data_IF_660730505226
#
_entry.id   IF_660730505226
#
_cell.length_a   1.000
_cell.length_b   1.000
_cell.length_c   1.000
_cell.angle_alpha   90.00
_cell.angle_beta   90.00
_cell.angle_gamma   90.00
#
_symmetry.space_group_name_H-M   'P 1'
#
loop_
_entity.id
_entity.type
_entity.pdbx_description
1 polymer ?
#
# COMPACT_ATOMS: atom_id res chain seq x y z
N UNK A 1 -4.33 49.91 13.97
CA UNK A 1 -4.25 48.41 14.56
C UNK A 1 -5.57 47.87 13.42
N UNK A 2 -5.06 47.11 12.67
CA UNK A 2 -6.17 46.36 11.61
C UNK A 2 -5.94 45.43 12.00
N UNK A 3 -6.88 44.22 12.01
CA UNK A 3 -7.04 42.98 12.74
C UNK A 3 -7.72 41.94 10.64
N UNK A 4 -6.02 41.96 10.29
CA UNK A 4 -6.45 41.47 9.16
C UNK A 4 -6.54 39.73 9.66
N UNK A 5 -8.21 39.20 9.18
CA UNK A 5 -8.48 38.05 9.43
C UNK A 5 -8.07 37.40 8.45
N UNK A 6 -6.74 36.22 8.77
CA UNK A 6 -6.09 35.90 7.47
C UNK A 6 -7.09 34.52 6.57
N UNK A 7 -7.29 35.22 5.66
CA UNK A 7 -7.41 34.07 5.07
C UNK A 7 -6.95 33.02 4.74
N UNK A 8 -7.92 31.44 4.82
CA UNK A 8 -6.76 30.21 4.57
C UNK A 8 -6.29 30.32 2.77
N UNK A 9 -5.41 30.68 2.68
CA UNK A 9 -4.89 30.08 1.11
C UNK A 9 -4.69 29.35 0.92
N UNK A 10 -5.68 28.26 0.70
CA UNK A 10 -5.36 26.99 0.04
C UNK A 10 -4.35 27.08 -1.05
N UNK A 11 -3.07 26.71 -0.52
CA UNK A 11 -1.95 26.78 -1.40
C UNK A 11 -2.35 25.39 -2.01
N UNK A 12 -2.93 25.86 -3.38
CA UNK A 12 -2.75 24.67 -4.15
C UNK A 12 -1.30 24.07 -5.06
N UNK A 13 -0.97 23.30 -4.44
CA UNK A 13 0.49 22.15 -3.71
C UNK A 13 0.39 21.47 -5.16
N UNK A 14 -0.08 21.86 -6.34
CA UNK A 14 0.04 21.06 -7.56
C UNK A 14 1.53 21.33 -8.14
N UNK A 15 2.25 20.24 -7.79
CA UNK A 15 3.50 19.42 -8.45
C UNK A 15 4.05 19.33 -9.71
N UNK A 16 2.72 19.44 -10.55
CA UNK A 16 2.99 18.94 -11.97
C UNK A 16 1.00 19.99 -12.17
N UNK A 17 0.69 20.52 -13.35
CA UNK A 17 -0.22 20.92 -13.51
C UNK A 17 -0.98 19.64 -13.77
N UNK A 18 -0.96 18.65 -14.16
CA UNK A 18 -1.82 17.24 -15.31
C UNK A 18 -2.03 16.32 -13.87
N UNK A 19 -1.44 16.63 -12.05
CA UNK A 19 -1.82 15.67 -11.21
C UNK A 19 -2.56 16.55 -9.75
N UNK A 20 -3.58 16.07 -9.69
CA UNK A 20 -4.12 16.84 -8.84
C UNK A 20 -3.92 16.48 -7.75
N UNK A 21 -4.42 16.00 -6.09
CA UNK A 21 -4.29 15.69 -4.98
C UNK A 21 -5.12 14.58 -4.99
N UNK A 22 -5.97 14.47 -5.51
CA UNK A 22 -6.89 13.59 -6.32
C UNK A 22 -6.34 12.30 -6.89
N UNK A 23 -5.49 12.51 -7.45
CA UNK A 23 -4.96 11.54 -8.42
C UNK A 23 -4.59 10.21 -7.66
N UNK A 24 -5.10 9.13 -8.17
CA UNK A 24 -4.48 8.10 -7.71
C UNK A 24 -2.84 7.58 -7.75
N UNK A 25 -2.28 8.58 -8.45
CA UNK A 25 -0.85 8.25 -8.17
C UNK A 25 0.36 9.79 -7.79
N UNK A 26 -0.65 10.58 -6.94
CA UNK A 26 -0.47 11.45 -6.89
C UNK A 26 0.50 11.55 -5.90
N UNK A 27 0.77 10.51 -4.62
CA UNK A 27 1.44 10.10 -3.88
C UNK A 27 3.03 10.05 -4.25
N UNK A 28 2.64 8.82 -5.20
CA UNK A 28 4.30 8.44 -5.51
C UNK A 28 4.55 8.83 -6.22
N UNK A 29 4.04 9.89 -7.58
CA UNK A 29 4.65 11.25 -7.73
C UNK A 29 5.47 12.33 -7.29
N UNK A 30 4.68 12.66 -6.26
CA UNK A 30 4.98 13.67 -5.20
C UNK A 30 6.35 12.92 -4.48
N UNK A 31 6.21 12.27 -4.05
CA UNK A 31 7.03 11.67 -3.38
C UNK A 31 8.70 11.32 -3.93
N UNK A 32 8.42 10.56 -5.64
CA UNK A 32 9.75 10.29 -6.21
C UNK A 32 9.85 12.00 -6.75
N UNK A 33 8.92 12.55 -7.06
CA UNK A 33 9.89 14.48 -7.66
C UNK A 33 10.66 14.76 -6.39
N UNK A 34 10.59 14.58 -4.87
CA UNK A 34 11.16 15.53 -3.82
C UNK A 34 12.06 14.33 -3.97
N UNK A 35 12.57 13.54 -4.26
CA UNK A 35 13.71 12.34 -3.98
C UNK A 35 14.20 12.59 -5.59
N UNK A 36 13.68 13.51 -6.19
CA UNK A 36 14.88 13.81 -7.81
C UNK A 36 15.24 12.35 -8.31
N UNK A 37 13.98 11.34 -8.01
CA UNK A 37 14.24 10.68 -9.34
C UNK A 37 13.59 10.89 -10.38
N UNK A 38 12.37 11.41 -10.23
CA UNK A 38 11.16 12.23 -11.44
C UNK A 38 11.16 13.54 -11.64
N UNK A 39 11.82 13.46 -12.49
CA UNK A 39 10.85 14.89 -13.34
C UNK A 39 9.84 15.34 -14.35
N UNK A 40 9.37 16.22 -14.67
CA UNK A 40 8.62 16.94 -15.84
C UNK A 40 9.04 16.73 -16.63
N UNK A 41 7.92 17.20 -17.54
CA UNK A 41 7.95 17.39 -19.11
C UNK A 41 8.89 19.00 -19.55
N UNK A 42 9.27 19.46 -18.80
CA UNK A 42 9.38 21.38 -19.04
C UNK A 42 8.64 21.92 -19.44
N UNK A 43 6.97 21.41 -19.48
CA UNK A 43 5.96 22.86 -19.98
C UNK A 43 5.26 22.35 -18.46
N UNK A 44 5.46 22.03 -17.15
CA UNK A 44 5.05 21.87 -15.95
C UNK A 44 4.30 21.04 -16.01
N UNK A 45 4.11 19.79 -16.99
CA UNK A 45 2.95 18.66 -16.70
C UNK A 45 4.41 17.02 -16.19
N UNK A 46 3.74 16.72 -15.79
CA UNK A 46 4.29 15.00 -15.43
C UNK A 46 4.04 14.75 -16.75
N UNK A 47 2.82 14.26 -17.30
CA UNK A 47 2.21 13.45 -18.21
C UNK A 47 1.52 11.99 -17.82
N UNK A 48 0.84 11.92 -17.11
CA UNK A 48 0.90 10.63 -16.55
C UNK A 48 0.39 9.37 -17.16
N UNK A 49 -0.10 10.11 -18.59
CA UNK A 49 -0.89 8.57 -19.72
C UNK A 49 0.30 8.44 -20.67
N UNK A 50 1.33 9.18 -20.20
CA UNK A 50 2.67 8.42 -21.67
C UNK A 50 3.40 7.57 -21.23
N UNK A 51 3.78 7.09 -22.25
CA UNK A 51 4.21 5.66 -22.37
C UNK A 51 6.11 6.23 -21.85
N UNK A 52 6.55 5.15 -21.19
CA UNK A 52 7.61 5.32 -20.38
C UNK A 52 8.76 4.52 -21.11
N UNK A 53 9.85 5.00 -21.79
CA UNK A 53 11.08 4.35 -22.80
C UNK A 53 11.32 3.46 -22.08
N UNK A 54 12.25 2.50 -22.43
CA UNK A 54 13.41 2.06 -21.71
C UNK A 54 14.66 2.36 -20.81
N UNK A 55 14.75 3.14 -21.15
CA UNK A 55 15.95 4.26 -20.69
C UNK A 55 15.72 4.97 -19.94
N UNK A 56 14.66 5.32 -20.03
CA UNK A 56 13.62 6.89 -18.83
C UNK A 56 13.28 5.66 -17.54
N UNK A 57 13.25 4.26 -18.15
CA UNK A 57 12.48 3.72 -16.93
C UNK A 57 13.96 3.14 -15.91
N UNK A 58 14.98 2.74 -16.87
CA UNK A 58 16.20 2.07 -16.39
C UNK A 58 16.94 3.49 -15.13
N UNK A 59 16.68 4.76 -15.85
CA UNK A 59 17.26 5.56 -14.85
C UNK A 59 16.22 5.95 -13.93
N UNK A 60 14.90 6.19 -13.86
CA UNK A 60 13.89 6.10 -12.13
C UNK A 60 14.16 4.61 -11.64
N UNK A 61 14.74 3.49 -12.23
CA UNK A 61 15.03 2.42 -11.09
C UNK A 61 16.04 2.34 -10.48
N UNK A 62 17.35 3.19 -11.20
CA UNK A 62 18.21 2.82 -10.47
C UNK A 62 18.41 4.24 -9.28
N UNK A 63 17.78 5.32 -9.80
CA UNK A 63 17.42 6.40 -9.20
C UNK A 63 16.42 6.41 -7.76
N UNK A 64 15.06 5.29 -7.45
CA UNK A 64 14.77 4.90 -5.84
C UNK A 64 16.00 4.39 -4.75
N UNK A 65 16.94 3.85 -5.89
CA UNK A 65 18.23 3.44 -5.01
C UNK A 65 19.52 4.14 -4.31
N UNK A 66 19.58 5.25 -5.43
CA UNK A 66 20.35 6.44 -5.20
C UNK A 66 21.64 5.59 -5.41
N UNK A 67 21.59 4.44 -6.26
CA UNK A 67 22.61 4.12 -7.10
C UNK A 67 23.53 5.14 -8.36
N UNK A 68 24.46 5.78 -7.84
CA UNK A 68 25.29 6.17 -8.42
C UNK A 68 25.95 5.71 -10.07
N UNK A 69 25.67 6.08 -11.04
CA UNK A 69 26.36 5.43 -12.20
C UNK A 69 27.57 5.31 -12.51
N UNK A 70 28.02 4.21 -13.07
CA UNK A 70 29.50 3.47 -12.82
C UNK A 70 30.33 4.04 -14.36
N UNK A 71 31.31 4.30 -14.62
CA UNK A 71 31.88 4.63 -16.24
C UNK A 71 32.33 2.86 -16.29
N UNK A 72 31.18 2.62 -16.80
CA UNK A 72 31.53 0.87 -17.02
C UNK A 72 31.28 1.03 -18.97
N UNK A 73 31.84 -0.35 -19.40
CA UNK A 73 32.12 -0.26 -20.92
C UNK A 73 30.66 -0.46 -21.74
N UNK A 74 30.12 0.16 -22.49
CA UNK A 74 29.14 0.07 -23.47
C UNK A 74 28.81 -1.19 -23.87
N UNK A 75 28.04 -2.28 -23.67
CA UNK A 75 27.89 -3.39 -24.05
C UNK A 75 26.53 -3.48 -25.34
N UNK A 76 26.10 -2.29 -25.49
CA UNK A 76 24.61 -1.88 -26.64
C UNK A 76 25.13 -0.99 -27.60
N UNK A 77 25.30 -1.26 -28.97
CA UNK A 77 25.04 -0.81 -30.14
C UNK A 77 24.90 0.20 -30.41
N UNK A 78 23.23 0.41 -30.13
CA UNK A 78 22.19 1.02 -29.83
C UNK A 78 22.51 2.64 -29.01
N UNK A 79 23.22 1.96 -27.84
CA UNK A 79 23.54 3.08 -27.02
C UNK A 79 24.55 4.25 -27.25
N UNK A 80 23.98 5.27 -27.49
CA UNK A 80 24.97 6.51 -27.93
C UNK A 80 26.16 6.98 -26.24
N UNK A 81 26.68 6.64 -26.37
CA UNK A 81 27.69 7.13 -25.26
C UNK A 81 27.51 8.82 -24.81
N UNK A 82 27.32 10.04 -25.48
CA UNK A 82 27.28 11.29 -25.17
C UNK A 82 25.97 11.27 -24.85
N UNK A 83 24.87 10.57 -24.79
CA UNK A 83 23.37 10.88 -24.56
C UNK A 83 23.56 10.26 -22.80
N UNK A 84 22.30 11.02 -22.15
CA UNK A 84 22.08 10.96 -20.89
C UNK A 84 21.65 9.73 -20.14
N UNK A 85 21.23 8.78 -20.99
CA UNK A 85 21.07 7.42 -20.78
C UNK A 85 21.98 6.86 -20.41
N UNK A 86 23.19 6.40 -20.90
CA UNK A 86 24.53 6.06 -21.76
C UNK A 86 24.99 5.56 -20.25
N UNK A 87 25.13 6.37 -19.31
CA UNK A 87 25.88 5.67 -17.93
C UNK A 87 24.89 4.90 -17.00
N UNK A 88 23.31 5.37 -17.16
CA UNK A 88 22.60 4.54 -16.13
C UNK A 88 22.07 2.97 -17.09
N UNK A 89 21.96 3.11 -18.23
CA UNK A 89 22.15 1.52 -19.12
C UNK A 89 22.96 0.61 -18.62
N UNK A 90 24.41 1.57 -18.97
CA UNK A 90 25.62 0.63 -19.15
C UNK A 90 26.32 0.13 -17.39
N UNK A 91 25.81 1.22 -16.68
CA UNK A 91 25.52 0.79 -15.18
C UNK A 91 24.49 -0.42 -14.79
N UNK A 92 23.53 -0.85 -15.20
CA UNK A 92 22.44 -1.42 -15.19
C UNK A 92 22.86 -2.69 -16.01
N UNK A 93 23.22 -3.06 -17.11
CA UNK A 93 24.11 -3.45 -17.58
C UNK A 93 24.85 -4.64 -16.94
N UNK A 94 25.90 -3.78 -16.55
CA UNK A 94 27.01 -3.89 -15.79
C UNK A 94 26.64 -5.48 -14.40
N UNK A 95 25.74 -4.34 -13.64
CA UNK A 95 24.84 -5.02 -12.51
C UNK A 95 24.10 -6.19 -13.01
N UNK A 96 23.55 -6.35 -14.21
CA UNK A 96 22.71 -7.41 -15.08
C UNK A 96 21.06 -7.68 -14.70
N UNK A 97 20.96 -6.36 -14.88
CA UNK A 97 19.46 -5.22 -14.16
C UNK A 97 19.01 -6.20 -15.78
N UNK A 98 19.82 -5.52 -16.84
CA UNK A 98 19.29 -5.15 -18.18
C UNK A 98 20.06 -6.06 -19.01
N UNK A 99 19.80 -6.51 -19.87
CA UNK A 99 20.28 -7.77 -21.06
C UNK A 99 19.98 -7.73 -22.00
N UNK A 100 19.46 -6.48 -22.60
CA UNK A 100 18.60 -5.76 -24.45
C UNK A 100 17.89 -6.55 -24.68
N UNK A 101 17.39 -6.40 -25.87
CA UNK A 101 16.18 -6.79 -26.48
C UNK A 101 16.80 -7.97 -27.39
N UNK A 102 17.95 -7.43 -28.00
CA UNK A 102 18.59 -8.69 -28.67
C UNK A 102 20.46 -9.03 -27.84
N UNK A 103 20.98 -9.35 -28.98
CA UNK A 103 22.40 -9.61 -28.12
C UNK A 103 23.47 -8.15 -27.95
N UNK A 104 23.31 -7.23 -28.76
CA UNK A 104 23.94 -6.45 -28.60
C UNK A 104 23.07 -4.64 -28.60
N UNK A 105 21.95 -5.19 -28.46
CA UNK A 105 21.01 -3.70 -29.31
C UNK A 105 19.99 -4.12 -27.51
N UNK A 106 20.21 -3.05 -27.00
CA UNK A 106 19.61 -2.40 -25.55
C UNK A 106 17.51 -1.97 -25.97
N UNK A 107 17.32 -1.66 -27.25
CA UNK A 107 16.09 -1.16 -27.54
C UNK A 107 16.04 0.20 -26.98
N UNK A 108 17.00 1.55 -27.35
CA UNK A 108 16.66 2.70 -27.09
C UNK A 108 15.49 3.22 -27.76
N UNK A 109 14.94 4.13 -27.07
CA UNK A 109 13.53 4.59 -27.48
C UNK A 109 12.67 3.98 -27.66
N UNK A 110 12.28 2.31 -27.24
CA UNK A 110 11.50 1.55 -27.15
C UNK A 110 11.14 2.02 -25.67
N UNK A 111 8.88 1.32 -25.89
CA UNK A 111 8.67 1.84 -24.80
C UNK A 111 8.63 0.35 -24.42
N UNK A 112 9.05 0.64 -22.37
CA UNK A 112 8.63 -0.61 -21.56
C UNK A 112 7.62 -0.77 -21.63
N UNK A 113 7.52 -2.57 -21.81
CA UNK A 113 6.21 -3.31 -21.14
C UNK A 113 5.92 -3.36 -19.97
N UNK A 114 4.79 -3.90 -19.42
CA UNK A 114 4.27 -4.17 -18.19
C UNK A 114 4.89 -5.14 -17.62
N UNK A 115 5.63 -6.36 -17.91
CA UNK A 115 5.90 -7.56 -18.00
C UNK A 115 7.40 -7.30 -18.32
N UNK A 116 8.02 -6.78 -18.86
CA UNK A 116 9.36 -6.28 -19.11
C UNK A 116 9.91 -5.64 -17.87
N UNK A 117 9.36 -4.52 -17.38
CA UNK A 117 9.56 -3.39 -16.05
C UNK A 117 9.18 -4.64 -14.74
N UNK A 118 8.67 -5.48 -14.92
CA UNK A 118 8.14 -6.58 -13.84
C UNK A 118 9.71 -7.36 -13.64
N UNK A 119 10.18 -7.74 -15.10
CA UNK A 119 11.50 -8.59 -15.07
C UNK A 119 12.68 -7.35 -14.43
N UNK A 120 12.85 -6.77 -14.78
CA UNK A 120 13.79 -5.70 -14.84
C UNK A 120 14.00 -5.12 -12.81
N UNK A 121 12.53 -4.96 -12.39
CA UNK A 121 12.22 -4.66 -11.35
C UNK A 121 12.69 -6.45 -10.47
N UNK A 122 12.42 -7.40 -10.61
CA UNK A 122 12.95 -8.70 -9.55
C UNK A 122 14.81 -8.63 -9.78
N UNK A 123 15.41 -8.59 -11.33
CA UNK A 123 16.92 -8.38 -11.02
C UNK A 123 17.18 -7.64 -10.47
N UNK A 124 16.57 -5.97 -10.37
CA UNK A 124 17.21 -5.36 -9.44
C UNK A 124 17.15 -5.69 -7.71
N UNK A 125 15.82 -6.26 -7.57
CA UNK A 125 15.78 -7.17 -6.27
C UNK A 125 16.69 -8.02 -5.72
N UNK A 126 16.46 -8.55 -6.47
CA UNK A 126 17.87 -10.21 -6.62
C UNK A 126 19.21 -9.60 -6.49
N UNK A 127 19.70 -8.70 -6.79
CA UNK A 127 20.99 -7.90 -6.92
C UNK A 127 21.40 -7.49 -5.27
N UNK A 128 20.27 -7.02 -4.78
CA UNK A 128 19.87 -6.65 -3.24
C UNK A 128 19.63 -7.91 -2.23
N UNK A 129 19.92 -9.02 -2.71
CA UNK A 129 19.47 -10.37 -1.97
C UNK A 129 18.32 -10.55 -1.16
N UNK A 130 17.19 -9.77 -2.04
CA UNK A 130 15.70 -10.14 -1.41
C UNK A 130 15.52 -11.49 -1.83
N UNK A 131 14.75 -12.04 -0.89
CA UNK A 131 13.78 -13.34 -0.50
C UNK A 131 12.35 -12.65 -1.50
N UNK A 132 12.32 -13.57 -2.21
CA UNK A 132 10.97 -13.23 -3.16
C UNK A 132 9.57 -13.82 -3.32
N UNK A 133 9.91 -14.57 -2.14
CA UNK A 133 8.95 -15.78 -1.38
C UNK A 133 7.96 -14.89 -1.15
N UNK A 134 6.75 -15.08 -1.56
CA UNK A 134 5.31 -14.65 -1.24
C UNK A 134 4.66 -15.62 -1.11
N UNK A 135 2.86 -15.65 -0.50
CA UNK A 135 1.95 -16.41 -0.26
C UNK A 135 1.66 -16.37 -1.82
N UNK A 136 0.98 -17.72 -2.62
CA UNK A 136 0.62 -17.75 -3.38
C UNK A 136 -0.67 -17.72 -3.85
N UNK A 137 -1.12 -17.11 -4.57
CA UNK A 137 -2.14 -15.96 -4.91
C UNK A 137 -2.71 -16.28 -6.55
N UNK A 138 -4.07 -15.85 -6.47
CA UNK A 138 -4.68 -16.49 -7.73
C UNK A 138 -4.12 -15.36 -8.86
N UNK A 139 -4.14 -16.32 -10.10
CA UNK A 139 -3.76 -16.15 -11.52
C UNK A 139 -4.37 -14.51 -12.30
N UNK A 140 -3.39 -14.11 -12.37
CA UNK A 140 -4.40 -12.96 -13.80
C UNK A 140 -5.61 -13.30 -14.39
N UNK A 141 -6.62 -13.26 -14.68
CA UNK A 141 -7.22 -12.91 -16.17
C UNK A 141 -6.78 -13.58 -17.27
N UNK A 142 -5.87 -12.67 -17.65
CA UNK A 142 -4.54 -12.87 -18.84
C UNK A 142 -3.70 -13.63 -18.89
N UNK A 143 -3.61 -14.36 -17.64
CA UNK A 143 -2.37 -15.55 -17.49
C UNK A 143 -1.24 -15.93 -18.72
N UNK A 144 -2.47 -16.07 -19.95
CA UNK A 144 -1.80 -16.82 -20.56
C UNK A 144 -1.57 -16.20 -21.81
N UNK A 145 -1.36 -14.43 -21.38
CA UNK A 145 -0.82 -13.68 -22.07
C UNK A 145 1.02 -13.34 -21.85
N UNK A 146 0.91 -13.68 -20.44
CA UNK A 146 2.20 -13.23 -19.69
C UNK A 146 3.23 -14.14 -20.52
N UNK A 147 4.33 -13.45 -21.20
CA UNK A 147 5.72 -14.52 -21.76
C UNK A 147 6.45 -14.95 -20.51
N UNK A 148 6.61 -16.45 -21.35
CA UNK A 148 7.51 -17.40 -19.95
C UNK A 148 8.63 -16.57 -19.17
N UNK A 149 9.11 -15.94 -20.12
CA UNK A 149 10.71 -15.19 -19.21
C UNK A 149 10.22 -14.35 -18.40
N UNK A 150 8.67 -13.94 -18.43
CA UNK A 150 8.43 -12.73 -17.42
C UNK A 150 7.68 -13.26 -16.31
N UNK A 151 6.82 -14.58 -16.32
CA UNK A 151 5.95 -15.03 -15.66
C UNK A 151 6.39 -15.29 -13.78
N UNK A 152 7.82 -15.59 -13.76
CA UNK A 152 7.72 -15.66 -12.39
C UNK A 152 8.08 -14.47 -12.24
N UNK A 153 8.44 -13.60 -12.64
CA UNK A 153 8.74 -12.13 -12.23
C UNK A 153 7.61 -11.18 -11.72
N UNK A 154 6.92 -11.29 -12.74
CA UNK A 154 5.31 -11.14 -12.75
C UNK A 154 4.53 -11.16 -11.31
N UNK A 155 4.38 -12.73 -11.01
CA UNK A 155 4.50 -13.17 -9.95
C UNK A 155 4.80 -12.79 -8.64
N UNK A 156 6.30 -13.26 -8.77
CA UNK A 156 6.92 -12.50 -7.24
C UNK A 156 6.84 -11.04 -7.38
N UNK A 157 6.21 -10.34 -7.87
CA UNK A 157 6.24 -8.72 -7.52
C UNK A 157 4.62 -8.74 -7.21
N UNK A 158 3.67 -9.50 -7.72
CA UNK A 158 2.57 -9.96 -7.11
C UNK A 158 2.12 -10.44 -5.83
N UNK A 159 2.95 -11.63 -5.25
CA UNK A 159 3.07 -11.99 -4.06
C UNK A 159 3.77 -11.55 -3.29
N UNK A 160 4.54 -10.54 -3.66
CA UNK A 160 5.09 -9.24 -2.57
C UNK A 160 3.66 -8.01 -2.44
N UNK A 161 2.98 -8.29 -3.08
CA UNK A 161 2.07 -6.77 -3.11
C UNK A 161 2.41 -5.75 -3.53
N UNK A 162 3.90 -5.88 -4.94
CA UNK A 162 4.59 -4.76 -5.37
C UNK A 162 3.57 -4.22 -6.67
N UNK A 163 2.63 -5.13 -7.48
CA UNK A 163 1.88 -4.96 -8.36
C UNK A 163 0.79 -5.67 -8.09
N UNK A 164 -0.53 -4.65 -9.09
CA UNK A 164 -1.56 -5.54 -8.76
C UNK A 164 -2.14 -5.24 -10.47
N UNK A 165 -2.85 -6.11 -10.76
CA UNK A 165 -3.48 -5.99 -12.07
C UNK A 165 -4.16 -4.55 -12.19
N UNK A 166 -5.27 -4.58 -13.46
CA UNK A 166 -6.04 -3.75 -13.39
C UNK A 166 -7.22 -4.04 -12.83
N UNK A 167 -8.30 -2.97 -12.87
CA UNK A 167 -9.50 -3.48 -12.10
C UNK A 167 -10.44 -4.36 -12.00
N UNK A 168 -10.45 -4.82 -13.53
CA UNK A 168 -10.64 -6.47 -13.81
C UNK A 168 -10.41 -7.93 -13.86
N UNK A 169 -8.90 -7.84 -13.25
CA UNK A 169 -8.05 -8.49 -12.57
C UNK A 169 -7.43 -8.94 -13.87
N UNK A 170 -7.16 -8.63 -15.01
CA UNK A 170 -5.98 -8.23 -16.17
C UNK A 170 -4.61 -8.07 -15.54
N UNK A 171 -3.64 -8.34 -15.90
CA UNK A 171 -2.22 -7.74 -15.80
C UNK A 171 -1.91 -6.90 -16.96
N UNK A 172 -2.43 -7.35 -18.03
CA UNK A 172 -1.98 -6.60 -19.19
C UNK A 172 -0.14 -6.20 -19.98
N UNK A 173 0.28 -8.16 -19.75
CA UNK A 173 1.61 -7.86 -19.83
C UNK A 173 2.40 -7.35 -20.89
N UNK A 174 1.63 -6.94 -22.23
CA UNK A 174 2.13 -6.62 -23.26
C UNK A 174 1.59 -5.17 -23.63
N UNK A 175 1.17 -4.44 -22.91
CA UNK A 175 0.55 -3.02 -22.83
C UNK A 175 2.03 -2.38 -22.18
N UNK A 176 2.26 -1.15 -22.70
CA UNK A 176 3.04 -0.27 -22.25
C UNK A 176 3.39 0.78 -20.92
N UNK A 177 4.01 0.39 -20.30
CA UNK A 177 4.02 0.62 -18.98
C UNK A 177 4.00 2.43 -19.24
N UNK A 178 2.36 3.40 -18.20
CA UNK A 178 2.83 4.75 -18.33
C UNK A 178 3.43 5.44 -16.93
N UNK A 179 3.75 6.57 -17.48
CA UNK A 179 4.13 6.91 -16.46
C UNK A 179 4.19 6.83 -14.85
N UNK A 180 2.50 7.26 -14.83
CA UNK A 180 1.95 6.94 -13.83
C UNK A 180 2.06 5.97 -13.17
N UNK A 181 1.91 4.78 -13.86
CA UNK A 181 1.68 3.06 -13.32
C UNK A 181 3.71 3.00 -12.84
N UNK A 182 4.36 3.67 -13.69
CA UNK A 182 5.84 3.11 -13.58
C UNK A 182 6.08 3.79 -12.17
N UNK A 183 5.62 5.69 -12.13
CA UNK A 183 6.18 5.65 -10.77
C UNK A 183 5.01 5.08 -9.32
N UNK A 184 4.09 4.44 -9.59
CA UNK A 184 3.26 3.91 -8.15
C UNK A 184 4.09 3.16 -7.65
N UNK A 185 4.67 2.21 -8.75
CA UNK A 185 5.74 0.29 -8.53
C UNK A 185 6.54 1.04 -8.03
N UNK A 186 7.10 1.91 -8.76
CA UNK A 186 8.84 2.13 -8.38
C UNK A 186 8.61 2.82 -6.59
N UNK A 187 7.51 3.76 -6.51
CA UNK A 187 7.74 4.01 -5.21
C UNK A 187 6.76 2.85 -3.91
N UNK A 188 6.29 1.78 -4.41
CA UNK A 188 6.01 1.07 -3.43
C UNK A 188 7.31 0.13 -3.60
N UNK A 189 8.11 -0.35 -4.26
CA UNK A 189 9.50 -1.12 -4.38
C UNK A 189 10.55 -0.01 -3.80
N UNK A 190 10.73 0.91 -3.83
CA UNK A 190 11.34 1.45 -3.14
C UNK A 190 10.85 1.14 -0.92
N UNK A 191 9.77 1.61 -0.75
CA UNK A 191 9.47 1.08 0.22
C UNK A 191 9.19 -0.25 1.00
N UNK A 192 9.04 -0.95 0.11
CA UNK A 192 9.43 -2.44 0.35
C UNK A 192 10.88 -2.55 0.54
N UNK A 193 12.01 -1.95 0.25
CA UNK A 193 12.91 -2.02 0.07
C UNK A 193 13.92 -1.54 1.71
N UNK A 194 13.20 -0.46 1.62
CA UNK A 194 13.43 0.23 3.02
C UNK A 194 12.84 -0.29 4.05
N UNK A 195 11.54 -0.83 4.09
CA UNK A 195 11.22 -2.06 5.46
C UNK A 195 12.17 -3.15 5.17
N UNK A 196 12.96 -2.98 4.61
CA UNK A 196 13.58 -4.50 4.57
C UNK A 196 14.93 -4.39 5.50
N UNK A 197 15.88 -2.94 4.92
CA UNK A 197 16.56 -2.61 5.72
C UNK A 197 16.81 -1.97 7.49
N UNK A 198 15.65 -2.15 7.89
CA UNK A 198 15.11 -1.39 9.14
C UNK A 198 15.11 -2.27 10.10
N UNK A 199 15.64 -2.35 11.01
CA UNK A 199 15.33 -3.21 12.70
C UNK A 199 14.79 -2.56 12.79
N UNK A 200 13.05 -3.12 12.95
CA UNK A 200 11.91 -2.23 13.52
C UNK A 200 12.07 -1.77 15.38
N UNK A 201 12.94 -2.08 15.68
CA UNK A 201 13.73 -2.14 16.92
C UNK A 201 13.44 -0.88 17.21
N UNK A 202 14.55 0.08 16.63
CA UNK A 202 15.35 1.03 16.66
C UNK A 202 14.09 2.62 15.81
N UNK A 203 13.70 2.19 15.40
CA UNK A 203 12.78 3.42 14.47
C UNK A 203 12.54 4.05 15.22
N UNK A 204 12.21 5.63 15.08
CA UNK A 204 11.52 6.56 16.19
C UNK A 204 10.59 7.57 14.83
N UNK A 205 9.74 7.94 15.20
CA UNK A 205 9.17 9.22 14.84
C UNK A 205 8.92 8.99 12.84
N UNK A 206 9.39 10.25 12.61
CA UNK A 206 8.60 10.09 10.87
C UNK A 206 9.26 8.58 9.87
N UNK A 207 10.67 8.02 10.63
CA UNK A 207 11.03 6.66 9.58
C UNK A 207 10.32 5.58 9.83
N UNK A 208 9.35 5.75 11.25
CA UNK A 208 8.84 4.44 11.59
C UNK A 208 7.11 4.96 10.83
N UNK A 209 6.56 5.70 10.69
CA UNK A 209 5.91 6.67 10.07
C UNK A 209 5.53 6.22 8.44
N UNK A 210 6.32 6.87 8.05
CA UNK A 210 6.77 6.48 6.35
C UNK A 210 7.06 5.01 6.19
N UNK A 211 7.67 4.57 6.60
CA UNK A 211 7.78 2.78 6.87
C UNK A 211 6.34 1.86 6.84
N UNK A 212 5.90 2.47 7.70
CA UNK A 212 4.37 1.63 8.12
C UNK A 212 3.10 2.17 7.09
N UNK A 213 3.03 3.58 6.85
CA UNK A 213 2.42 4.08 5.64
C UNK A 213 2.83 3.26 3.89
N UNK A 214 4.10 3.48 4.04
CA UNK A 214 3.86 2.61 2.61
C UNK A 214 4.18 1.36 2.76
N UNK A 215 4.21 0.33 3.66
CA UNK A 215 3.63 -0.51 3.64
C UNK A 215 2.33 -0.98 3.42
N UNK A 216 1.36 -0.55 4.18
CA UNK A 216 -0.02 -0.50 3.96
C UNK A 216 -0.60 0.64 2.90
N UNK A 217 -0.42 1.18 1.79
CA UNK A 217 -0.37 1.68 0.88
C UNK A 217 -0.28 1.19 -0.15
N UNK A 218 1.28 -0.03 0.08
CA UNK A 218 1.42 -0.52 -1.27
C UNK A 218 0.51 -1.86 -1.32
N UNK A 219 -0.32 -2.31 0.08
CA UNK A 219 -1.43 -3.05 0.00
C UNK A 219 -2.75 -2.70 -0.06
N UNK A 220 -2.33 -1.46 -1.08
CA UNK A 220 -3.90 -0.83 -1.00
C UNK A 220 -4.75 -0.57 -0.10
N UNK A 221 -4.48 -0.80 1.26
CA UNK A 221 -5.53 -0.63 2.62
C UNK A 221 -5.71 0.46 3.00
N UNK A 222 -4.84 1.22 2.55
CA UNK A 222 -5.17 2.92 3.02
C UNK A 222 -4.51 3.23 1.84
N UNK A 223 -5.59 4.67 1.97
CA UNK A 223 -5.42 5.59 0.81
C UNK A 223 -3.76 6.34 0.71
N UNK A 224 -3.42 7.42 0.32
CA UNK A 224 -2.40 8.36 0.76
C UNK A 224 -2.68 8.77 2.69
N UNK A 225 -1.62 8.73 2.92
CA UNK A 225 -1.18 8.83 4.38
C UNK A 225 -2.24 10.27 4.50
N UNK A 226 -3.06 10.67 5.37
CA UNK A 226 -2.67 11.99 6.40
C UNK A 226 -1.75 12.38 6.93
N UNK A 227 -1.63 14.05 7.46
CA UNK A 227 -0.57 13.81 8.83
C UNK A 227 -0.74 12.61 9.33
N UNK A 228 0.91 12.11 9.83
CA UNK A 228 0.80 11.54 10.69
C UNK A 228 0.45 11.60 12.07
N UNK A 229 0.19 12.67 12.59
CA UNK A 229 -0.83 12.54 13.83
C UNK A 229 -1.84 13.25 13.25
N UNK A 230 -2.40 13.25 12.47
CA UNK A 230 -3.83 13.66 11.99
C UNK A 230 -4.72 12.59 12.59
N UNK A 231 -5.94 12.94 13.46
CA UNK A 231 -7.13 12.28 14.03
C UNK A 231 -7.90 11.25 13.02
N UNK A 232 -8.05 10.47 13.31
CA UNK A 232 -8.69 9.51 12.35
C UNK A 232 -10.19 9.36 12.84
N UNK A 233 -11.25 9.35 12.39
CA UNK A 233 -12.92 9.60 12.54
C UNK A 233 -12.99 7.89 12.45
N UNK A 234 -14.15 7.58 13.05
CA UNK A 234 -15.15 6.22 12.74
C UNK A 234 -15.02 6.23 11.52
N UNK A 235 -15.78 6.74 10.38
CA UNK A 235 -15.93 6.21 8.95
C UNK A 235 -14.72 6.40 8.15
N UNK A 236 -13.52 7.32 8.64
CA UNK A 236 -11.96 6.38 8.09
C UNK A 236 -11.36 5.31 8.31
N UNK A 237 -11.35 5.08 9.72
CA UNK A 237 -10.92 3.91 10.26
C UNK A 237 -11.85 2.57 9.66
N UNK A 238 -13.12 2.56 9.24
CA UNK A 238 -14.24 1.65 9.11
C UNK A 238 -13.33 1.26 6.82
N UNK A 239 -13.09 2.67 6.73
CA UNK A 239 -12.62 2.16 5.18
C UNK A 239 -11.14 1.55 5.44
N UNK A 240 -10.16 2.27 5.92
CA UNK A 240 -8.58 1.02 6.55
C UNK A 240 -9.16 0.16 6.77
N UNK A 241 -10.13 -0.65 7.96
CA UNK A 241 -10.04 -1.73 8.23
C UNK A 241 -10.52 -2.87 6.91
N UNK A 242 -11.60 -2.00 6.43
CA UNK A 242 -12.39 -2.63 5.23
C UNK A 242 -10.75 -3.40 4.11
N UNK A 243 -10.19 -1.98 3.83
CA UNK A 243 -9.08 -2.94 3.03
C UNK A 243 -7.87 -3.50 4.25
N UNK A 244 -7.96 -3.29 4.98
CA UNK A 244 -7.44 -4.47 5.90
C UNK A 244 -7.64 -6.00 6.00
N UNK A 245 -9.09 -5.70 5.75
CA UNK A 245 -9.55 -7.40 6.19
C UNK A 245 -10.16 -7.95 4.23
N UNK A 246 -9.93 -7.35 3.30
CA UNK A 246 -10.07 -7.08 1.53
C UNK A 246 -10.65 -7.18 1.43
N UNK A 247 -11.86 -6.73 2.43
CA UNK A 247 -13.05 -6.42 1.75
C UNK A 247 -13.58 -5.03 1.08
N UNK A 248 -12.64 -4.99 0.69
CA UNK A 248 -13.35 -3.37 -0.54
C UNK A 248 -14.41 -3.95 -1.50
N UNK A 249 -14.71 -5.32 -2.14
CA UNK A 249 -15.75 -5.63 -2.95
C UNK A 249 -16.66 -6.04 -2.13
N UNK A 250 -17.30 -5.72 -0.54
CA UNK A 250 -17.98 -6.59 -0.11
C UNK A 250 -19.70 -6.50 -0.80
N UNK A 251 -20.18 -7.08 -1.12
CA UNK A 251 -21.50 -7.04 -2.03
C UNK A 251 -22.68 -7.04 -0.93
N UNK A 252 -23.14 -6.03 -0.41
CA UNK A 252 -24.32 -5.78 0.41
C UNK A 252 -25.49 -6.34 -0.25
N UNK A 253 -26.35 -7.02 0.74
CA UNK A 253 -27.67 -7.82 -0.03
C UNK A 253 -29.06 -6.59 -0.22
N UNK A 254 -28.89 -5.35 0.27
CA UNK A 254 -29.58 -4.05 0.13
C UNK A 254 -29.36 -3.06 0.26
N UNK A 255 -30.23 -1.75 0.03
CA UNK A 255 -29.46 -0.27 0.34
C UNK A 255 -30.64 0.05 1.08
N UNK A 256 -30.37 0.06 2.45
CA UNK A 256 -31.24 0.01 3.92
C UNK A 256 -29.90 1.26 4.46
N UNK A 257 -30.72 2.17 5.03
CA UNK A 257 -30.35 2.77 6.42
C UNK A 257 -29.99 1.96 7.51
N UNK A 258 -29.07 2.34 7.99
CA UNK A 258 -28.77 1.36 9.22
C UNK A 258 -28.07 2.22 10.79
N UNK A 259 -28.17 3.26 10.48
CA UNK A 259 -27.81 4.28 11.52
C UNK A 259 -27.95 5.56 10.90
N UNK A 260 -29.19 6.53 11.47
CA UNK A 260 -29.82 7.74 11.10
C UNK A 260 -28.61 8.91 10.78
N UNK A 261 -27.18 8.75 10.49
CA UNK A 261 -26.13 9.58 9.84
C UNK A 261 -25.44 8.51 8.79
N UNK A 262 -26.08 7.29 8.76
CA UNK A 262 -25.10 6.46 7.87
C UNK A 262 -26.48 5.76 6.63
N UNK A 263 -26.82 6.96 5.87
CA UNK A 263 -27.62 6.04 4.59
C UNK A 263 -26.66 5.91 3.64
N UNK A 264 -27.61 5.08 2.73
CA UNK A 264 -27.19 4.64 1.27
C UNK A 264 -27.03 6.26 0.53
N UNK A 265 -25.64 6.30 0.00
CA UNK A 265 -24.64 7.22 -0.81
C UNK A 265 -24.00 7.92 0.04
N UNK A 266 -23.53 8.00 1.58
CA UNK A 266 -23.13 8.71 1.83
C UNK A 266 -21.31 8.05 2.50
N UNK A 267 -20.51 8.80 2.38
CA UNK A 267 -19.11 8.59 2.60
C UNK A 267 -19.18 7.60 3.97
N UNK A 268 -18.20 6.54 3.32
CA UNK A 268 -18.11 5.34 4.04
C UNK A 268 -19.21 4.59 4.24
N UNK A 269 -20.01 4.18 3.51
CA UNK A 269 -21.51 3.51 3.69
C UNK A 269 -21.08 2.16 4.01
N UNK A 270 -20.99 2.01 2.28
CA UNK A 270 -20.58 0.08 1.95
C UNK A 270 -19.13 -0.22 3.31
N UNK A 271 -18.37 0.44 3.84
CA UNK A 271 -17.61 0.30 4.92
C UNK A 271 -18.04 -0.11 6.33
N UNK A 272 -19.10 0.86 6.24
CA UNK A 272 -19.46 0.90 7.53
C UNK A 272 -20.81 -0.33 7.97
N UNK A 273 -21.15 -0.55 6.53
CA UNK A 273 -21.75 -1.33 6.12
C UNK A 273 -21.84 -2.50 6.54
N UNK A 274 -20.76 -3.18 5.91
CA UNK A 274 -19.50 -4.19 6.15
C UNK A 274 -19.44 -4.33 7.87
N UNK A 275 -18.99 -3.31 8.06
CA UNK A 275 -18.81 -3.71 10.26
C UNK A 275 -19.89 -4.19 10.33
N UNK A 276 -21.15 -3.60 10.39
CA UNK A 276 -22.87 -3.60 10.95
C UNK A 276 -23.30 -4.86 10.32
N UNK A 277 -23.13 -5.37 8.92
CA UNK A 277 -23.62 -6.65 8.46
C UNK A 277 -22.98 -7.97 9.47
N UNK A 278 -21.86 -8.22 9.76
CA UNK A 278 -20.55 -9.02 10.19
C UNK A 278 -20.71 -8.68 11.72
N UNK A 279 -21.70 -7.94 12.34
CA UNK A 279 -21.28 -7.77 13.53
C UNK A 279 -20.05 -7.44 14.22
N UNK A 280 -19.56 -6.58 13.35
CA UNK A 280 -18.46 -5.94 14.46
C UNK A 280 -18.25 -4.59 14.90
N UNK A 281 -19.61 -4.29 14.98
CA UNK A 281 -19.99 -2.68 15.83
C UNK A 281 -21.48 -2.96 16.20
N UNK A 282 -21.64 -2.14 17.31
CA UNK A 282 -22.98 -2.29 17.90
C UNK A 282 -23.95 -2.12 17.17
N UNK A 283 -25.08 -2.60 16.48
CA UNK A 283 -26.25 -2.12 16.29
C UNK A 283 -27.50 -1.88 16.39
N UNK A 284 -27.60 -1.70 17.83
CA UNK A 284 -28.38 -1.07 18.63
C UNK A 284 -28.61 0.40 19.24
N UNK A 285 -27.23 1.02 18.58
CA UNK A 285 -26.92 2.72 18.33
C UNK A 285 -27.87 3.03 17.06
N UNK A 286 -28.55 4.27 17.79
CA UNK A 286 -29.17 4.90 16.70
C UNK A 286 -28.70 5.48 15.58
N UNK A 287 -26.99 6.02 16.36
CA UNK A 287 -26.36 6.95 15.32
C UNK A 287 -24.89 6.13 15.27
N UNK A 288 -24.11 6.41 14.51
CA UNK A 288 -22.64 5.45 14.06
C UNK A 288 -21.57 6.56 14.53
N UNK A 289 -21.97 7.97 14.26
CA UNK A 289 -21.02 8.97 14.54
C UNK A 289 -19.53 9.17 13.43
N UNK A 290 -19.94 8.80 12.13
CA UNK A 290 -18.61 8.32 11.06
C UNK A 290 -17.73 9.94 11.37
N UNK A 291 -17.92 10.98 11.44
CA UNK A 291 -17.02 11.80 11.48
C UNK A 291 -16.85 12.06 13.11
N UNK A 292 -17.11 11.70 14.15
CA UNK A 292 -16.12 11.31 15.46
C UNK A 292 -14.87 11.04 15.23
N UNK A 293 -14.50 11.28 16.15
CA UNK A 293 -12.67 10.80 16.08
C UNK A 293 -12.90 9.08 16.74
N UNK A 294 -12.28 8.46 16.64
CA UNK A 294 -12.62 6.83 16.90
C UNK A 294 -11.39 6.93 18.36
N UNK A 295 -11.70 5.85 19.20
CA UNK A 295 -10.84 5.91 20.47
C UNK A 295 -10.52 4.23 20.30
N UNK A 296 -9.37 4.42 20.89
CA UNK A 296 -8.50 3.14 20.98
C UNK A 296 -9.73 2.02 21.68
N UNK A 297 -10.65 2.19 23.22
CA UNK A 297 -11.49 1.42 23.12
C UNK A 297 -12.53 0.52 22.04
N UNK A 298 -12.93 1.56 21.09
CA UNK A 298 -13.72 1.55 19.86
C UNK A 298 -13.03 0.45 18.87
N UNK A 299 -11.46 0.86 18.49
CA UNK A 299 -11.04 -0.14 18.13
C UNK A 299 -10.63 -1.55 18.42
N UNK A 300 -9.86 -1.33 19.85
CA UNK A 300 -10.29 -2.74 20.49
C UNK A 300 -11.16 -3.63 20.52
N UNK A 301 -12.65 -3.33 20.51
CA UNK A 301 -13.52 -4.00 20.08
C UNK A 301 -14.00 -4.62 19.09
N UNK A 302 -13.39 -3.73 18.07
CA UNK A 302 -13.98 -3.99 16.90
C UNK A 302 -12.72 -5.31 16.03
N UNK A 303 -11.70 -4.75 16.10
CA UNK A 303 -10.54 -5.38 16.19
C UNK A 303 -10.27 -7.01 16.52
N UNK A 304 -10.77 -7.48 18.17
CA UNK A 304 -11.30 -8.29 18.73
C UNK A 304 -12.51 -9.22 18.33
N UNK A 305 -13.60 -8.77 17.56
CA UNK A 305 -14.87 -9.11 16.55
C UNK A 305 -13.88 -9.55 14.98
N UNK A 306 -13.18 -8.74 14.48
CA UNK A 306 -12.65 -9.12 13.53
C UNK A 306 -11.76 -10.13 13.61
N UNK A 307 -10.64 -10.30 14.47
CA UNK A 307 -9.68 -11.58 14.56
C UNK A 307 -10.32 -12.69 15.36
N UNK A 308 -12.15 -12.88 15.47
CA UNK A 308 -12.62 -13.83 16.59
C UNK A 308 -12.24 -13.90 18.01
N UNK A 309 -11.96 -13.25 18.43
CA UNK A 309 -11.53 -12.96 19.94
C UNK A 309 -12.60 -11.97 21.05
N UNK A 310 -13.86 -11.72 20.28
CA UNK A 310 -14.88 -11.43 20.62
C UNK A 310 -15.62 -12.07 22.00
N UNK A 311 -15.29 -13.91 22.17
CA UNK A 311 -15.56 -14.39 23.30
C UNK A 311 -15.06 -14.83 24.36
N UNK A 312 -13.54 -14.50 24.22
CA UNK A 312 -12.91 -14.05 24.89
C UNK A 312 -12.62 -12.82 25.86
N UNK A 313 -12.87 -11.91 25.22
CA UNK A 313 -13.52 -10.39 25.90
C UNK A 313 -14.85 -10.88 26.35
N UNK A 314 -15.99 -11.02 25.79
CA UNK A 314 -16.90 -11.15 26.88
C UNK A 314 -17.32 -12.22 27.76
N UNK A 315 -15.92 -13.64 28.06
CA UNK A 315 -16.21 -14.40 29.04
C UNK A 315 -15.17 -13.39 30.34
N UNK A 316 -13.95 -12.26 29.72
CA UNK A 316 -13.64 -11.64 30.59
C UNK A 316 -14.26 -10.45 31.19
N UNK A 317 -15.85 -10.70 31.05
CA UNK A 317 -16.56 -9.29 31.34
C UNK A 317 -17.53 -8.75 30.47
N UNK A 318 -16.80 -8.62 29.44
CA UNK A 318 -17.43 -8.21 27.99
C UNK A 318 -17.71 -6.50 27.71
N UNK A 319 -16.66 -5.76 28.62
CA UNK A 319 -16.75 -4.41 28.62
C UNK A 319 -14.83 -4.09 27.84
N UNK A 320 -15.05 -2.80 27.76
CA UNK A 320 -14.10 -2.02 27.03
C UNK A 320 -12.68 -2.47 27.73
N UNK A 321 -12.94 -2.33 29.26
CA UNK A 321 -11.50 -2.53 29.50
C UNK A 321 -11.26 -4.37 28.92
N UNK A 322 -12.03 -5.34 29.29
CA UNK A 322 -11.75 -6.37 28.93
C UNK A 322 -11.50 -6.79 27.18
N UNK A 323 -12.16 -5.78 26.72
CA UNK A 323 -11.71 -5.97 25.02
C UNK A 323 -10.03 -5.12 25.07
N UNK A 324 -9.70 -4.54 25.53
CA UNK A 324 -8.69 -3.87 25.50
C UNK A 324 -7.42 -4.90 25.92
N UNK A 325 -7.61 -5.48 27.02
CA UNK A 325 -7.19 -6.43 27.64
C UNK A 325 -6.60 -7.81 27.00
N UNK A 326 -7.67 -8.38 26.55
CA UNK A 326 -7.25 -9.24 25.30
C UNK A 326 -6.92 -9.14 24.13
N UNK A 327 -7.28 -7.57 23.79
CA UNK A 327 -6.10 -7.06 22.87
C UNK A 327 -4.99 -6.79 22.66
N UNK A 328 -4.46 -6.87 23.62
CA UNK A 328 -3.30 -6.47 24.15
C UNK A 328 -2.11 -7.51 24.60
N UNK A 329 -3.24 -8.63 25.13
CA UNK A 329 -2.50 -9.63 25.80
C UNK A 329 -2.26 -10.73 23.98
N UNK A 330 -2.83 -10.78 23.13
CA UNK A 330 -2.99 -11.22 22.09
C UNK A 330 -2.40 -10.47 21.03
N UNK A 331 -1.43 -9.70 21.44
CA UNK A 331 -0.26 -8.53 20.22
C UNK A 331 -1.43 -8.03 19.20
N UNK A 332 -2.49 -7.95 19.23
CA UNK A 332 -3.13 -6.98 18.44
C UNK A 332 -3.19 -5.75 18.18
N UNK A 333 -3.56 -5.52 19.48
CA UNK A 333 -3.11 -3.89 20.13
C UNK A 333 -1.41 -3.83 20.27
N UNK A 334 -0.54 -2.89 20.17
CA UNK A 334 0.79 -2.31 20.79
C UNK A 334 0.20 -1.77 21.20
N UNK A 335 1.76 -1.57 22.45
CA UNK A 335 1.36 -0.80 23.88
C UNK A 335 1.67 0.83 23.32
N UNK A 336 0.79 1.56 23.05
CA UNK A 336 0.70 2.72 22.37
C UNK A 336 0.92 3.83 23.41
N UNK A 337 0.64 3.92 24.89
CA UNK A 337 0.85 4.76 26.00
C UNK A 337 -0.12 5.20 26.02
N UNK A 338 -1.70 4.75 25.83
CA UNK A 338 -2.59 5.51 25.59
C UNK A 338 -3.45 5.03 26.45
N UNK A 339 -4.33 5.36 26.82
CA UNK A 339 -6.13 4.94 27.96
C UNK A 339 -6.99 4.69 26.24
N UNK A 340 -7.95 3.74 27.13
CA UNK A 340 -9.46 3.32 25.97
C UNK A 340 -10.00 4.62 25.77
N UNK A 341 -10.29 5.34 26.17
CA UNK A 341 -10.74 7.00 25.77
C UNK A 341 -10.12 7.83 25.17
N UNK A 342 -8.48 7.35 24.75
CA UNK A 342 -7.91 8.22 24.11
C UNK A 342 -8.03 8.52 22.46
N UNK A 343 -8.23 9.32 21.58
CA UNK A 343 -8.51 9.27 20.27
C UNK A 343 -7.50 9.04 19.66
N UNK A 344 -7.39 8.44 18.48
CA UNK A 344 -6.53 7.73 17.78
C UNK A 344 -5.58 8.49 16.59
N UNK A 345 -4.47 8.26 16.50
CA UNK A 345 -3.86 9.15 15.08
C UNK A 345 -3.82 8.61 13.98
N UNK A 346 -3.12 8.58 13.07
CA UNK A 346 -3.63 7.90 11.77
C UNK A 346 -1.80 7.11 12.00
N UNK A 347 -1.10 7.69 12.85
CA UNK A 347 0.09 6.09 12.71
C UNK A 347 0.04 5.53 14.24
N UNK A 348 -1.08 5.58 15.24
CA UNK A 348 -1.33 4.23 16.16
C UNK A 348 -2.29 3.62 15.39
N UNK A 349 -2.93 3.81 14.12
CA UNK A 349 -4.06 2.83 13.61
C UNK A 349 -3.04 1.81 12.27
N UNK A 350 -2.09 2.54 12.26
CA UNK A 350 -0.89 1.83 11.21
C UNK A 350 -0.17 0.97 12.30
N UNK A 351 0.31 1.23 13.73
CA UNK A 351 1.20 0.68 14.23
C UNK A 351 -0.02 -0.49 15.26
N UNK A 352 -1.15 -0.45 15.23
CA UNK A 352 -2.24 -1.54 15.45
C UNK A 352 -2.36 -2.19 14.54
N UNK A 353 -2.78 -1.93 13.17
CA UNK A 353 -2.87 -2.91 11.85
C UNK A 353 -1.30 -3.57 11.38
N UNK A 354 -0.05 -3.01 11.76
CA UNK A 354 0.90 -4.04 12.23
C UNK A 354 1.18 -4.98 13.15
N UNK A 355 0.79 -4.62 14.06
CA UNK A 355 0.57 -5.52 15.10
C UNK A 355 -0.53 -6.68 15.06
N UNK A 356 -1.69 -6.26 14.56
CA UNK A 356 -2.31 -7.15 14.23
C UNK A 356 -2.31 -8.34 13.02
N UNK A 357 -1.57 -7.79 11.93
CA UNK A 357 -1.03 -8.58 10.91
C UNK A 357 -0.40 -9.70 11.12
N UNK A 358 0.38 -9.83 12.35
CA UNK A 358 1.12 -10.89 13.04
C UNK A 358 0.60 -11.96 13.83
N UNK A 359 -0.94 -11.25 14.60
CA UNK A 359 -1.33 -11.29 15.49
C UNK A 359 -2.59 -13.02 15.03
N UNK A 360 -2.56 -14.34 15.78
CA UNK A 360 -3.66 -15.27 14.97
C UNK A 360 -4.89 -14.78 15.66
N UNK A 361 -5.92 -15.26 14.13
CA UNK A 361 -7.26 -15.52 13.52
C UNK A 361 -7.96 -16.78 14.79
N UNK A 362 -9.13 -16.78 15.37
CA UNK A 362 -9.78 -17.42 16.31
C UNK A 362 -10.84 -17.69 15.67
N UNK A 363 -10.56 -19.02 15.06
CA UNK A 363 -12.24 -19.41 14.11
C UNK A 363 -12.23 -20.22 14.83
N UNK A 364 -14.05 -20.22 14.54
CA UNK A 364 -15.00 -21.33 15.23
C UNK A 364 -15.10 -22.71 14.33
N UNK A 365 -14.73 -23.66 15.18
CA UNK A 365 -14.55 -25.26 14.94
C UNK A 365 -16.29 -25.37 14.80
N UNK A 366 -16.94 -25.20 13.94
CA UNK A 366 -18.42 -25.73 13.31
C UNK A 366 -18.69 -26.68 13.97
N UNK A 367 -17.83 -27.81 14.04
CA UNK A 367 -18.20 -29.04 14.20
C UNK A 367 -17.60 -29.97 15.48
N UNK A 368 -17.09 -28.92 16.59
CA UNK A 368 -16.65 -29.30 17.86
C UNK A 368 -17.01 -28.07 18.83
N UNK A 369 -18.53 -28.32 19.29
CA UNK A 369 -19.08 -28.00 20.32
C UNK A 369 -18.01 -27.55 21.68
N UNK A 370 -18.03 -26.02 21.04
CA UNK A 370 -17.54 -25.05 22.47
C UNK A 370 -16.02 -24.83 22.41
N UNK A 371 -15.45 -25.43 21.80
CA UNK A 371 -13.90 -25.29 21.67
C UNK A 371 -13.12 -24.51 20.55
N UNK A 372 -12.61 -23.00 20.80
CA UNK A 372 -12.46 -22.04 19.66
C UNK A 372 -11.00 -22.93 20.00
N UNK A 373 -10.39 -23.33 18.35
CA UNK A 373 -8.80 -23.75 18.07
C UNK A 373 -8.60 -22.28 17.59
N UNK A 374 -7.19 -21.93 18.06
CA UNK A 374 -6.49 -21.62 17.33
C UNK A 374 -6.12 -21.87 16.02
N UNK A 375 -6.07 -21.52 14.90
CA UNK A 375 -5.98 -22.57 13.75
C UNK A 375 -4.62 -22.13 13.10
N UNK A 376 -3.10 -22.54 12.85
CA UNK A 376 -2.08 -22.34 12.46
C UNK A 376 -2.43 -21.72 10.97
N UNK A 377 -3.61 -19.95 11.30
CA UNK A 377 -3.98 -19.48 10.05
C UNK A 377 -2.43 -18.89 10.08
N UNK A 378 -1.64 -18.64 8.89
CA UNK A 378 -0.98 -17.71 8.03
C UNK A 378 -1.05 -16.51 8.41
N UNK A 379 -0.66 -15.23 8.65
CA UNK A 379 -1.24 -14.09 9.59
C UNK A 379 -1.82 -13.43 7.96
N UNK A 380 -2.84 -12.64 8.62
CA UNK A 380 -3.36 -11.82 7.23
C UNK A 380 -2.67 -11.19 5.95
N UNK A 381 -1.34 -11.34 6.45
CA UNK A 381 -0.49 -10.31 5.15
C UNK A 381 1.05 -11.19 5.60
N UNK A 382 1.05 -12.00 4.66
CA UNK A 382 2.34 -12.41 4.00
C UNK A 382 2.61 -11.91 2.60
#
# INVERSE_FOLDING_TARGET
>A
MEIIVGGIIEKDNKIFTDVNTDHWAYTAINSLKNLGVISGRGDGSFGTDNSVTREEFVKMLLGIFGKETENVDNKFSDVDENKWYAPYVNTAADMGIVSGIEEDIFGVGEKITRQDMSVLIVRYLKQENCELNGAAIDSFTDDGDISDYAKDSVYALKNLGLINGMGDGSFMPRANATRAQTAQILYSVSLFMKSRNISYTNLTGSDRYMLLAGKFMALDIIPFPNEENGIVTKGQFAKYLAGFVNAKNYEKSDDKTIFSDVVPGSTYYNEIRFLYDNGYIDKNNSVFGADNPITLGEVAIIMCRVLGYDVYAIENGGNISSYYSVAVSNDIIPNLRKTIDDTLSFMDILEIFDSASKAYMVVDDLDKSSIYSISDITPLYY
#
